data_IF_402863106078
#
_entry.id   IF_402863106078
#
_cell.length_a   1.000
_cell.length_b   1.000
_cell.length_c   1.000
_cell.angle_alpha   90.00
_cell.angle_beta   90.00
_cell.angle_gamma   90.00
#
_symmetry.space_group_name_H-M   'P 1'
#
loop_
_entity.id
_entity.type
_entity.pdbx_description
1 polymer ?
#
# COMPACT_ATOMS: atom_id res chain seq x y z
N UNK A 1 10.34 21.48 12.89
CA UNK A 1 10.38 20.05 14.20
C UNK A 1 10.15 19.99 15.38
N UNK A 2 8.74 19.43 15.33
CA UNK A 2 7.88 19.69 16.70
C UNK A 2 8.03 17.97 17.84
N UNK A 3 9.13 18.51 18.21
CA UNK A 3 8.82 17.47 19.55
C UNK A 3 8.12 17.87 20.66
N UNK A 4 6.63 16.78 20.65
CA UNK A 4 5.27 16.81 21.10
C UNK A 4 5.97 16.22 22.27
N UNK A 5 6.01 16.77 23.40
CA UNK A 5 6.30 15.55 25.07
C UNK A 5 4.81 14.86 24.63
N UNK A 6 4.85 13.58 24.87
CA UNK A 6 3.97 12.57 25.26
C UNK A 6 2.86 13.10 26.04
N UNK A 7 2.04 13.98 25.96
CA UNK A 7 0.75 14.31 26.95
C UNK A 7 -0.21 13.45 26.41
N UNK A 8 -0.02 12.16 27.19
CA UNK A 8 -1.28 11.42 26.93
C UNK A 8 -2.42 12.03 27.73
N UNK A 9 -4.04 11.84 27.24
CA UNK A 9 -5.23 11.77 27.81
C UNK A 9 -6.02 13.29 27.34
N UNK A 10 -6.30 13.38 26.60
CA UNK A 10 -8.30 13.51 26.07
C UNK A 10 -8.57 12.05 26.28
N UNK A 11 -9.59 12.11 27.22
CA UNK A 11 -10.59 11.51 26.95
C UNK A 11 -11.83 11.69 25.67
N UNK A 12 -12.35 11.13 24.99
CA UNK A 12 -12.81 11.14 23.94
C UNK A 12 -14.05 10.65 24.37
N UNK A 13 -15.13 11.93 24.16
CA UNK A 13 -16.42 11.04 24.27
C UNK A 13 -16.98 10.22 22.91
N UNK A 14 -17.02 9.30 22.82
CA UNK A 14 -17.65 8.44 21.51
C UNK A 14 -19.32 8.32 21.44
N UNK A 15 -20.03 8.24 20.62
CA UNK A 15 -21.37 7.52 20.39
C UNK A 15 -21.21 6.11 19.69
N UNK A 16 -21.62 5.46 20.38
CA UNK A 16 -21.24 3.57 20.42
C UNK A 16 -23.60 4.05 19.60
N UNK A 17 -23.41 2.88 18.50
CA UNK A 17 -24.52 2.76 18.24
C UNK A 17 -25.15 1.30 19.49
N UNK A 18 -26.13 1.59 20.23
CA UNK A 18 -26.94 0.44 21.02
C UNK A 18 -28.15 0.15 20.76
N UNK A 19 -28.36 -1.00 19.80
CA UNK A 19 -29.29 -1.62 19.17
C UNK A 19 -30.07 -0.80 17.87
N UNK A 20 -31.17 -0.90 17.63
CA UNK A 20 -31.56 -0.22 15.74
C UNK A 20 -31.66 0.75 16.38
N UNK A 21 -32.45 1.63 17.69
CA UNK A 21 -32.78 2.69 17.68
C UNK A 21 -32.11 3.65 18.82
N UNK A 22 -30.89 3.20 19.51
CA UNK A 22 -30.37 3.67 20.73
C UNK A 22 -29.04 4.35 19.98
N UNK A 23 -28.64 4.88 21.02
CA UNK A 23 -27.13 5.90 21.03
C UNK A 23 -26.39 5.92 22.33
N UNK A 24 -25.33 5.45 22.59
CA UNK A 24 -24.67 5.79 23.63
C UNK A 24 -23.11 6.47 23.71
N UNK A 25 -23.22 8.05 24.40
CA UNK A 25 -21.97 8.45 24.98
C UNK A 25 -21.02 7.67 26.05
N UNK A 26 -20.07 7.06 25.46
CA UNK A 26 -19.19 6.57 26.33
C UNK A 26 -17.89 7.06 25.76
N UNK A 27 -17.01 7.91 27.74
CA UNK A 27 -15.76 8.35 27.33
C UNK A 27 -14.54 7.09 27.36
N UNK A 28 -13.90 7.10 26.32
CA UNK A 28 -12.83 6.46 25.73
C UNK A 28 -11.39 6.79 25.87
N UNK A 29 -10.43 6.60 26.73
CA UNK A 29 -9.18 7.39 26.53
C UNK A 29 -8.77 7.01 24.79
N UNK A 30 -8.49 7.92 24.14
CA UNK A 30 -7.85 8.00 22.90
C UNK A 30 -6.33 8.01 22.67
N UNK A 31 -5.47 7.06 21.95
CA UNK A 31 -3.88 7.50 21.89
C UNK A 31 -3.82 8.31 20.22
N UNK A 32 -3.41 8.99 19.98
CA UNK A 32 -2.65 9.58 18.47
C UNK A 32 -1.69 8.40 17.93
N UNK A 33 -2.04 7.41 17.14
CA UNK A 33 -1.50 6.68 16.12
C UNK A 33 -0.79 7.39 15.52
N UNK A 34 -0.54 8.52 14.99
CA UNK A 34 0.60 9.68 14.45
C UNK A 34 1.83 9.54 15.39
N UNK A 35 1.51 9.37 16.76
CA UNK A 35 2.56 10.22 17.67
C UNK A 35 2.89 9.13 18.44
N UNK A 36 2.89 7.71 17.58
CA UNK A 36 3.50 6.91 18.75
C UNK A 36 5.18 7.20 18.66
N UNK A 37 5.89 6.83 19.76
CA UNK A 37 7.47 7.29 19.32
C UNK A 37 8.17 6.12 18.66
N UNK A 38 8.56 6.54 18.05
CA UNK A 38 9.51 5.88 16.99
C UNK A 38 10.48 4.76 17.72
N UNK A 39 11.15 4.33 19.16
CA UNK A 39 11.56 3.71 20.02
C UNK A 39 10.43 2.50 20.32
N UNK A 40 9.23 2.97 19.89
CA UNK A 40 7.79 1.73 20.51
C UNK A 40 7.27 1.05 18.99
N UNK A 41 8.01 1.42 17.98
CA UNK A 41 7.81 0.74 16.62
C UNK A 41 9.22 0.01 15.94
N UNK A 42 9.01 -0.63 15.18
CA UNK A 42 10.22 -0.89 14.27
C UNK A 42 11.00 0.38 13.28
N UNK A 43 10.36 1.14 13.27
CA UNK A 43 11.17 2.80 12.83
C UNK A 43 12.63 2.81 13.51
N UNK A 44 12.20 3.11 15.24
CA UNK A 44 13.51 2.95 15.83
C UNK A 44 15.00 1.92 16.00
N UNK A 45 14.20 0.63 15.00
CA UNK A 45 15.15 -0.38 14.87
C UNK A 45 15.39 -0.30 13.55
N UNK A 46 15.25 0.33 12.97
CA UNK A 46 15.35 -0.10 11.56
C UNK A 46 16.65 -0.99 10.52
N UNK A 47 17.49 0.16 10.83
CA UNK A 47 19.07 -0.52 11.08
C UNK A 47 18.62 -1.91 11.10
N UNK A 48 18.57 -2.30 12.85
CA UNK A 48 18.96 -3.86 13.20
C UNK A 48 17.85 -4.94 12.64
N UNK A 49 16.71 -3.94 12.36
CA UNK A 49 15.70 -4.91 11.65
C UNK A 49 15.93 -5.26 10.19
N UNK A 50 16.41 -4.05 9.56
CA UNK A 50 17.31 -4.82 8.10
C UNK A 50 18.25 -5.89 7.86
N UNK A 51 19.59 -6.11 9.16
CA UNK A 51 20.32 -6.78 9.19
C UNK A 51 20.17 -8.18 9.52
N UNK A 52 18.49 -8.05 10.52
CA UNK A 52 17.45 -9.56 10.63
C UNK A 52 17.43 -10.18 9.94
N UNK A 53 16.73 -8.89 8.72
CA UNK A 53 15.87 -10.12 7.24
C UNK A 53 17.28 -9.79 6.40
N UNK A 54 18.40 -9.60 6.57
CA UNK A 54 19.53 -9.84 5.71
C UNK A 54 19.98 -11.48 6.35
N UNK A 55 20.05 -11.51 7.45
CA UNK A 55 20.84 -13.06 7.53
C UNK A 55 19.67 -14.18 7.26
N UNK A 56 18.23 -13.63 6.59
CA UNK A 56 17.26 -14.75 6.59
C UNK A 56 17.32 -14.54 5.39
N UNK A 57 18.07 -13.79 4.40
CA UNK A 57 18.01 -14.08 3.04
C UNK A 57 17.08 -12.86 2.21
N UNK A 58 16.45 -12.10 3.24
CA UNK A 58 15.60 -10.92 2.78
C UNK A 58 16.73 -9.58 2.76
N UNK A 59 16.80 -8.90 1.44
CA UNK A 59 18.03 -7.68 1.55
C UNK A 59 17.09 -6.74 0.96
N UNK A 60 16.22 -6.02 1.30
CA UNK A 60 15.51 -4.74 1.56
C UNK A 60 16.60 -4.09 0.87
N UNK A 61 16.32 -2.36 0.24
CA UNK A 61 16.81 -1.57 0.36
C UNK A 61 16.62 -1.10 1.43
N UNK A 62 18.22 -0.31 2.33
CA UNK A 62 17.77 0.42 3.10
C UNK A 62 16.97 1.57 3.52
N UNK A 63 17.15 2.30 2.23
CA UNK A 63 16.74 3.33 2.18
C UNK A 63 15.15 3.42 1.94
N UNK A 64 14.46 2.90 1.05
CA UNK A 64 13.38 2.54 0.95
C UNK A 64 12.66 1.79 2.26
N UNK A 65 13.08 0.96 2.92
CA UNK A 65 12.76 0.55 4.73
C UNK A 65 12.72 1.90 5.11
N UNK A 66 13.52 2.24 5.48
CA UNK A 66 13.48 3.76 6.70
C UNK A 66 12.12 4.73 5.69
N UNK A 67 12.23 4.32 4.21
CA UNK A 67 10.86 5.63 4.04
C UNK A 67 9.54 4.74 4.11
N UNK A 68 9.44 3.60 3.84
CA UNK A 68 8.28 2.56 3.96
C UNK A 68 7.74 2.63 5.93
N UNK A 69 8.93 3.32 6.55
CA UNK A 69 8.81 2.81 7.74
C UNK A 69 8.43 4.69 8.77
N UNK A 70 8.96 5.03 8.25
CA UNK A 70 8.98 6.97 8.56
C UNK A 70 7.44 6.99 8.03
N UNK A 71 6.95 7.03 6.92
CA UNK A 71 5.31 6.84 6.42
C UNK A 71 4.14 5.72 6.54
N UNK A 72 4.61 5.05 7.59
CA UNK A 72 3.87 3.67 8.29
C UNK A 72 4.27 4.47 9.53
N UNK A 73 4.42 5.38 9.92
CA UNK A 73 4.85 6.01 11.45
C UNK A 73 4.07 7.29 11.56
N UNK A 74 4.51 8.39 10.47
CA UNK A 74 4.31 9.71 11.00
C UNK A 74 3.13 10.06 10.17
N UNK A 75 2.47 9.55 8.82
CA UNK A 75 1.64 10.11 8.12
C UNK A 75 0.53 9.26 7.46
N UNK A 76 0.58 7.51 8.09
CA UNK A 76 -0.12 6.27 7.42
C UNK A 76 -1.50 5.83 7.84
N UNK A 77 -2.04 6.99 8.71
CA UNK A 77 -3.50 6.79 9.49
C UNK A 77 -4.12 7.87 9.00
N UNK A 78 -4.26 8.89 8.52
CA UNK A 78 -4.68 9.73 7.54
C UNK A 78 -6.44 9.27 7.27
N UNK A 79 -7.12 9.30 7.25
CA UNK A 79 -8.46 8.80 6.89
C UNK A 79 -8.88 10.36 6.20
N UNK A 80 -9.29 9.97 4.84
CA UNK A 80 -9.72 11.11 4.04
C UNK A 80 -10.97 11.86 3.96
N UNK A 81 -11.62 13.00 4.23
CA UNK A 81 -13.26 13.62 4.41
C UNK A 81 -13.11 13.40 2.25
N UNK A 82 -14.47 13.42 2.35
CA UNK A 82 -15.18 13.57 1.48
C UNK A 82 -15.30 15.31 1.11
N UNK A 83 -14.12 16.14 0.53
CA UNK A 83 -13.82 16.86 0.33
C UNK A 83 -12.23 17.46 0.79
N UNK A 84 -11.36 16.17 0.51
CA UNK A 84 -9.91 17.00 0.59
C UNK A 84 -9.01 17.21 1.59
N UNK A 85 -10.00 17.28 2.78
CA UNK A 85 -9.50 17.37 4.12
C UNK A 85 -8.53 15.73 4.79
N UNK A 86 -7.37 16.29 5.60
CA UNK A 86 -6.75 15.22 6.18
C UNK A 86 -7.32 15.32 7.92
N UNK A 87 -7.72 13.71 7.91
CA UNK A 87 -8.35 13.54 9.36
C UNK A 87 -7.22 12.41 10.04
N UNK A 88 -7.23 12.84 11.48
CA UNK A 88 -6.14 11.92 12.49
C UNK A 88 -6.77 10.93 13.00
N UNK A 89 -6.26 9.81 12.78
CA UNK A 89 -6.88 8.51 13.20
C UNK A 89 -6.32 8.28 14.63
N UNK A 90 -7.15 7.81 15.43
CA UNK A 90 -6.80 7.05 17.18
C UNK A 90 -7.20 5.60 17.48
N UNK A 91 -5.64 5.14 17.84
CA UNK A 91 -6.28 4.06 18.62
C UNK A 91 -7.00 3.85 19.81
N UNK A 92 -7.59 3.03 20.10
CA UNK A 92 -8.23 2.67 21.75
C UNK A 92 -7.39 2.84 22.76
N UNK A 93 -6.07 2.43 22.87
CA UNK A 93 -5.33 2.32 23.64
C UNK A 93 -3.80 2.70 23.13
N UNK A 94 -2.40 2.85 23.99
CA UNK A 94 -1.27 3.43 23.92
C UNK A 94 -0.69 1.32 22.67
N UNK A 95 -1.65 0.10 23.75
CA UNK A 95 -1.08 -0.70 22.90
C UNK A 95 -1.62 -1.05 21.31
N UNK A 96 -2.66 -0.60 21.14
CA UNK A 96 -3.26 -0.71 19.86
C UNK A 96 -2.40 0.08 19.29
N UNK A 97 -2.20 0.99 19.82
CA UNK A 97 -1.40 2.42 18.66
C UNK A 97 0.32 1.83 18.48
N UNK A 98 0.93 1.41 19.20
CA UNK A 98 1.77 0.35 18.70
C UNK A 98 1.84 -0.84 18.01
N UNK A 99 0.79 -1.83 18.21
CA UNK A 99 0.78 -2.42 16.94
C UNK A 99 0.14 -1.75 15.75
N UNK A 100 -1.15 -1.24 15.71
CA UNK A 100 -0.99 -0.52 14.01
C UNK A 100 -0.04 -0.32 13.91
N UNK A 101 1.15 0.58 14.06
CA UNK A 101 2.64 1.26 13.55
C UNK A 101 3.03 0.01 12.88
N UNK A 102 2.98 -1.01 14.08
CA UNK A 102 3.80 -1.58 13.81
C UNK A 102 3.22 -3.08 12.18
N UNK A 103 2.28 -2.89 12.38
CA UNK A 103 1.67 -4.00 11.37
C UNK A 103 1.80 -3.32 10.47
N UNK A 104 1.46 -1.55 10.13
CA UNK A 104 1.51 -1.01 9.02
C UNK A 104 3.03 -0.92 7.93
N UNK A 105 3.99 -1.03 9.45
CA UNK A 105 5.77 -0.92 8.68
C UNK A 105 5.42 -2.69 8.04
N UNK A 106 4.97 -3.43 8.60
CA UNK A 106 5.40 -5.28 8.49
C UNK A 106 4.74 -5.27 7.13
N UNK A 107 3.32 -4.75 6.95
CA UNK A 107 2.57 -4.50 5.43
C UNK A 107 3.07 -3.69 4.57
N UNK A 108 3.92 -2.68 4.99
CA UNK A 108 4.77 -2.32 3.97
C UNK A 108 6.38 -2.77 3.33
N UNK A 109 6.65 -3.96 3.66
CA UNK A 109 8.02 -4.69 3.30
C UNK A 109 7.91 -4.90 1.96
N UNK A 110 6.92 -5.77 1.43
CA UNK A 110 6.91 -5.92 -0.05
C UNK A 110 7.51 -4.78 -0.91
N UNK A 111 7.33 -3.72 -0.81
CA UNK A 111 7.40 -2.44 -1.04
C UNK A 111 9.03 -1.95 -0.93
N UNK A 112 9.77 -2.52 -0.09
CA UNK A 112 10.83 -2.00 0.56
C UNK A 112 11.95 -2.41 -0.46
N UNK A 113 11.56 -2.02 -1.67
CA UNK A 113 12.53 -2.41 -3.03
C UNK A 113 12.44 -1.33 -3.82
N UNK A 114 11.28 -0.72 -4.29
CA UNK A 114 10.92 0.09 -5.05
C UNK A 114 10.62 1.84 -4.76
N UNK A 115 10.87 1.85 -3.77
CA UNK A 115 10.30 3.60 -3.45
C UNK A 115 11.54 4.56 -3.43
N UNK A 116 11.17 5.01 -4.67
CA UNK A 116 11.50 6.56 -4.85
C UNK A 116 10.90 7.27 -4.09
N UNK A 117 11.80 8.90 -3.88
CA UNK A 117 11.35 9.60 -2.83
C UNK A 117 9.47 9.97 -3.12
N UNK A 118 9.26 10.06 -3.99
CA UNK A 118 7.75 10.39 -4.31
C UNK A 118 7.01 9.14 -4.68
N UNK A 119 7.16 7.44 -4.11
CA UNK A 119 6.44 6.80 -3.94
C UNK A 119 5.56 6.36 -1.99
N UNK A 120 6.19 7.04 -1.86
CA UNK A 120 5.76 7.09 -0.01
C UNK A 120 4.37 7.41 0.00
N UNK A 121 3.83 8.82 -1.09
CA UNK A 121 2.06 8.69 -1.24
C UNK A 121 1.47 7.43 -1.34
N UNK A 122 1.95 6.28 -1.78
CA UNK A 122 1.35 4.75 -1.88
C UNK A 122 1.12 4.02 -1.14
N UNK A 123 2.09 4.07 0.03
CA UNK A 123 2.52 3.43 1.06
C UNK A 123 1.04 4.23 1.90
N UNK A 124 0.98 5.49 2.08
CA UNK A 124 0.41 6.06 2.79
C UNK A 124 -1.21 6.04 2.34
N UNK A 125 -1.37 5.87 1.04
CA UNK A 125 -2.88 5.68 0.42
C UNK A 125 -3.43 4.40 0.77
N UNK A 126 -2.27 3.48 0.39
CA UNK A 126 -2.80 2.07 1.02
C UNK A 126 -2.95 1.57 2.35
N UNK A 127 -2.41 2.26 3.12
CA UNK A 127 -2.65 2.04 4.96
C UNK A 127 -3.60 2.99 5.26
N UNK A 128 -4.14 3.47 4.64
CA UNK A 128 -5.58 4.46 4.12
C UNK A 128 -6.47 3.99 3.92
N UNK A 129 -6.45 2.99 2.76
CA UNK A 129 -7.53 1.79 2.19
C UNK A 129 -7.56 0.88 2.82
N UNK A 130 -6.77 0.15 3.84
CA UNK A 130 -7.15 -0.64 5.01
C UNK A 130 -7.75 -0.62 5.86
N UNK A 131 -7.70 0.98 6.68
CA UNK A 131 -7.92 1.56 7.50
C UNK A 131 -9.28 1.55 6.99
N UNK A 132 -9.71 2.26 6.21
CA UNK A 132 -11.07 2.69 5.68
C UNK A 132 -12.06 1.52 5.38
N UNK A 133 -11.49 0.16 5.06
CA UNK A 133 -12.31 -0.74 4.86
C UNK A 133 -12.74 -1.77 6.17
N UNK A 134 -11.80 -1.60 7.69
CA UNK A 134 -11.49 -2.18 8.47
C UNK A 134 -12.46 -1.20 9.47
N UNK A 135 -12.65 0.51 9.11
CA UNK A 135 -13.83 0.97 9.91
C UNK A 135 -15.18 0.99 8.96
N UNK A 136 -15.23 0.70 7.67
CA UNK A 136 -16.52 0.67 6.82
C UNK A 136 -16.44 2.54 6.17
N UNK A 137 -17.00 2.79 5.64
CA UNK A 137 -17.52 3.68 5.38
C UNK A 137 -19.03 3.98 5.72
N UNK A 138 -19.75 2.69 5.49
CA UNK A 138 -21.57 2.51 6.12
C UNK A 138 -21.49 2.28 7.87
N UNK A 139 -20.28 1.70 8.24
CA UNK A 139 -20.45 1.22 9.83
C UNK A 139 -19.23 2.60 10.71
N UNK A 140 -19.45 3.77 9.97
CA UNK A 140 -18.72 4.60 10.98
C UNK A 140 -19.93 5.63 11.70
N UNK A 141 -19.99 4.64 12.92
CA UNK A 141 -20.21 6.17 14.02
C UNK A 141 -19.77 7.22 13.82
N UNK A 142 -20.08 8.24 13.61
CA UNK A 142 -19.75 9.71 13.41
C UNK A 142 -18.77 9.38 14.93
N UNK A 143 -17.83 10.12 14.88
CA UNK A 143 -17.38 10.35 16.29
C UNK A 143 -17.58 11.98 16.57
N UNK A 144 -18.08 12.30 17.56
CA UNK A 144 -18.80 13.79 17.53
C UNK A 144 -17.37 14.35 19.06
N UNK A 145 -16.37 15.14 18.68
CA UNK A 145 -15.42 15.38 19.70
C UNK A 145 -15.85 16.64 20.33
N UNK A 146 -16.32 16.91 21.63
CA UNK A 146 -16.51 17.44 22.21
C UNK A 146 -15.39 18.65 22.67
N UNK A 147 -14.95 19.83 22.49
CA UNK A 147 -14.38 20.33 22.54
C UNK A 147 -14.89 21.98 23.77
N UNK A 148 -14.36 21.56 25.17
CA UNK A 148 -14.93 22.93 26.22
C UNK A 148 -15.35 24.13 26.16
N UNK A 149 -14.24 24.44 25.02
CA UNK A 149 -14.48 25.89 24.93
C UNK A 149 -14.67 26.18 23.45
N UNK A 150 -15.68 25.55 22.71
CA UNK A 150 -16.14 25.74 21.37
C UNK A 150 -17.19 25.10 21.10
N UNK A 151 -18.00 25.06 22.04
CA UNK A 151 -19.27 24.01 21.28
C UNK A 151 -19.39 23.18 20.26
N UNK A 152 -20.03 21.85 20.32
CA UNK A 152 -19.86 20.88 19.49
C UNK A 152 -18.94 21.61 18.15
N UNK A 153 -17.79 21.52 17.71
CA UNK A 153 -16.85 21.51 16.80
C UNK A 153 -16.53 20.24 15.71
N UNK A 154 -16.90 19.74 14.55
CA UNK A 154 -16.92 19.38 14.22
C UNK A 154 -15.41 18.60 13.69
N UNK A 155 -14.92 17.57 14.86
CA UNK A 155 -13.51 17.14 14.20
C UNK A 155 -13.56 15.86 13.37
N UNK A 156 -13.25 15.84 12.18
CA UNK A 156 -13.31 14.76 11.66
C UNK A 156 -12.95 13.40 11.42
N UNK A 157 -12.02 13.54 12.94
CA UNK A 157 -11.22 12.74 13.94
C UNK A 157 -12.05 10.86 14.10
N UNK A 158 -10.88 9.97 13.71
CA UNK A 158 -11.88 8.62 13.81
C UNK A 158 -11.11 7.45 15.10
N UNK A 159 -11.77 7.04 15.41
CA UNK A 159 -11.03 5.80 16.33
C UNK A 159 -11.27 4.63 15.76
N UNK A 160 -9.99 4.11 15.44
CA UNK A 160 -9.46 2.25 15.26
C UNK A 160 -9.96 1.77 16.23
N UNK A 161 -10.57 0.35 15.64
CA UNK A 161 -11.48 -0.89 16.52
C UNK A 161 -9.91 -0.99 17.33
N UNK A 162 -10.68 -2.01 18.30
CA UNK A 162 -8.98 -2.79 18.81
C UNK A 162 -8.77 -3.46 18.21
N UNK A 163 -7.12 -4.23 17.87
CA UNK A 163 -6.74 -4.08 17.09
C UNK A 163 -6.75 -5.67 16.65
N UNK A 164 -7.10 -6.82 17.74
CA UNK A 164 -8.09 -8.27 17.69
C UNK A 164 -8.81 -8.08 16.90
N UNK A 165 -9.79 -7.38 16.48
CA UNK A 165 -10.42 -7.07 15.30
C UNK A 165 -9.96 -7.08 13.90
N UNK A 166 -8.80 -6.62 13.78
CA UNK A 166 -8.14 -6.94 12.61
C UNK A 166 -7.72 -8.62 11.99
N UNK A 167 -7.65 -9.58 12.94
CA UNK A 167 -7.30 -10.53 13.18
C UNK A 167 -9.18 -11.27 12.20
N UNK A 168 -10.19 -10.98 12.17
CA UNK A 168 -11.08 -11.25 11.62
C UNK A 168 -11.15 -10.76 10.39
N UNK A 169 -10.26 -9.46 9.78
CA UNK A 169 -10.10 -8.35 8.71
C UNK A 169 -9.28 -8.96 7.92
N UNK A 170 -8.31 -10.22 8.22
CA UNK A 170 -7.38 -10.42 7.34
C UNK A 170 -7.48 -10.82 5.95
N UNK A 171 -8.59 -11.47 5.77
CA UNK A 171 -9.14 -11.88 4.01
C UNK A 171 -9.04 -10.34 3.56
N UNK A 172 -9.64 -9.45 3.86
CA UNK A 172 -10.33 -8.32 3.78
C UNK A 172 -9.17 -7.76 3.42
N UNK A 173 -8.12 -7.54 4.59
CA UNK A 173 -6.84 -6.63 4.22
C UNK A 173 -5.84 -7.08 2.93
N UNK A 174 -6.02 -8.80 2.73
CA UNK A 174 -5.56 -9.58 1.65
C UNK A 174 -6.23 -8.69 0.38
N UNK A 175 -7.43 -8.78 0.28
CA UNK A 175 -7.66 -8.58 -1.00
C UNK A 175 -7.35 -7.28 -1.48
N UNK A 176 -7.28 -5.99 -0.13
CA UNK A 176 -6.83 -4.57 -0.98
C UNK A 176 -5.30 -4.54 -0.86
N UNK A 177 -4.52 -5.70 -0.12
CA UNK A 177 -2.81 -5.90 -0.49
C UNK A 177 -3.09 -6.41 -2.52
N UNK A 178 -3.95 -7.47 -2.34
CA UNK A 178 -4.12 -7.94 -4.05
C UNK A 178 -4.11 -7.15 -5.15
N UNK A 179 -4.99 -6.14 -4.96
CA UNK A 179 -5.21 -5.20 -5.75
C UNK A 179 -3.44 -3.99 -5.88
N UNK A 180 -3.03 -3.43 -4.76
CA UNK A 180 -2.20 -2.50 -4.49
C UNK A 180 -0.37 -3.06 -5.34
N UNK A 181 -1.12 -4.89 -4.91
CA UNK A 181 0.54 -5.68 -5.02
C UNK A 181 0.03 -6.18 -6.63
N UNK A 182 -0.98 -5.24 -7.61
CA UNK A 182 -0.94 -6.24 -8.77
C UNK A 182 0.20 -6.25 -9.93
N UNK A 183 1.06 -5.82 -9.85
CA UNK A 183 2.32 -6.43 -10.55
C UNK A 183 3.25 -7.26 -10.27
N UNK A 184 2.71 -7.84 -9.01
CA UNK A 184 3.40 -8.98 -8.64
C UNK A 184 2.29 -10.43 -9.32
N UNK A 185 3.41 -11.46 -9.55
CA UNK A 185 2.40 -12.87 -10.38
C UNK A 185 1.28 -13.29 -9.35
N UNK A 186 0.45 -13.44 -10.09
CA UNK A 186 -0.64 -14.41 -9.24
C UNK A 186 -0.75 -14.89 -8.42
N UNK A 187 0.52 -15.96 -8.51
CA UNK A 187 1.07 -16.76 -8.21
C UNK A 187 1.31 -16.08 -6.53
N UNK A 188 2.15 -15.05 -6.53
CA UNK A 188 2.59 -14.65 -5.08
C UNK A 188 1.13 -13.76 -4.77
N UNK A 189 0.33 -13.29 -5.48
CA UNK A 189 -0.67 -12.90 -4.79
C UNK A 189 -1.88 -13.72 -3.81
N UNK A 190 -1.98 -14.70 -4.61
CA UNK A 190 -2.75 -15.82 -4.12
C UNK A 190 -1.90 -16.14 -2.07
N UNK A 191 -0.83 -15.98 -2.14
CA UNK A 191 -0.15 -15.71 -0.65
C UNK A 191 -0.37 -14.88 0.34
N UNK A 192 -1.17 -13.84 -0.46
CA UNK A 192 -1.13 -12.30 0.56
C UNK A 192 -2.08 -12.41 1.80
N UNK A 193 -2.99 -13.29 2.01
CA UNK A 193 -3.67 -13.54 2.79
C UNK A 193 -3.18 -14.54 4.21
N UNK A 194 -1.72 -15.07 3.76
CA UNK A 194 -0.77 -15.62 4.58
C UNK A 194 0.25 -14.88 5.18
N UNK A 195 1.01 -14.26 3.89
CA UNK A 195 1.75 -12.91 4.48
C UNK A 195 0.94 -11.62 5.69
N UNK A 196 -0.31 -11.41 5.23
CA UNK A 196 -1.47 -10.60 6.47
C UNK A 196 -1.35 -11.58 7.64
N UNK A 197 -1.73 -12.66 7.95
CA UNK A 197 -2.31 -13.51 8.78
C UNK A 197 -0.61 -13.61 9.48
N UNK A 198 0.56 -13.59 9.03
CA UNK A 198 1.59 -13.98 9.76
C UNK A 198 2.40 -12.68 10.24
N UNK A 199 1.77 -11.09 9.22
CA UNK A 199 2.29 -10.25 9.84
C UNK A 199 1.54 -9.48 10.93
N UNK A 200 0.26 -9.99 10.89
CA UNK A 200 -0.50 -9.63 12.42
C UNK A 200 0.20 -10.56 13.75
N UNK A 201 0.38 -11.28 13.60
CA UNK A 201 0.89 -12.47 14.75
C UNK A 201 2.09 -11.89 14.98
N UNK A 202 2.84 -11.81 14.55
CA UNK A 202 4.10 -10.80 14.19
C UNK A 202 4.13 -9.69 15.21
N UNK A 203 3.28 -9.12 14.60
CA UNK A 203 2.81 -7.34 15.35
C UNK A 203 2.62 -7.79 16.89
N UNK A 204 1.45 -8.45 16.96
CA UNK A 204 1.20 -8.68 18.42
C UNK A 204 2.60 -9.00 19.76
N UNK A 205 3.71 -10.52 18.96
CA UNK A 205 4.82 -10.43 19.79
C UNK A 205 5.58 -9.45 19.87
N UNK A 206 5.47 -8.74 19.15
CA UNK A 206 6.62 -7.19 18.62
C UNK A 206 5.93 -6.15 19.83
N UNK A 207 4.67 -5.59 19.68
CA UNK A 207 4.27 -4.96 20.67
C UNK A 207 4.37 -5.40 22.00
N UNK A 208 4.12 -6.54 22.04
CA UNK A 208 4.35 -7.25 23.94
C UNK A 208 5.77 -6.71 24.21
N UNK A 209 6.72 -7.03 23.52
CA UNK A 209 8.43 -6.50 23.78
C UNK A 209 8.06 -5.19 24.47
N UNK A 210 8.16 -4.51 22.62
CA UNK A 210 7.98 -3.10 23.07
C UNK A 210 7.55 -2.46 24.08
N UNK A 211 5.86 -3.12 24.45
CA UNK A 211 5.72 -2.56 25.62
C UNK A 211 6.47 -2.46 27.17
N UNK A 212 7.63 -3.52 27.43
CA UNK A 212 8.15 -3.74 28.10
C UNK A 212 9.56 -2.74 27.81
N UNK A 213 9.65 -1.74 27.00
CA UNK A 213 10.57 -1.11 26.53
C UNK A 213 12.02 -2.19 25.85
N UNK A 214 11.83 -2.77 25.59
CA UNK A 214 12.77 -3.69 25.20
C UNK A 214 12.59 -3.33 23.72
N UNK A 215 14.06 -3.96 23.27
CA UNK A 215 14.44 -3.90 21.76
C UNK A 215 13.74 -5.07 20.85
N UNK A 216 12.62 -5.07 20.11
CA UNK A 216 12.71 -6.08 19.61
C UNK A 216 13.49 -7.07 18.59
N UNK A 217 14.12 -6.36 17.90
CA UNK A 217 15.45 -7.40 17.11
C UNK A 217 16.49 -7.59 18.20
N UNK A 218 16.59 -7.27 19.46
CA UNK A 218 17.46 -8.20 20.71
C UNK A 218 16.69 -9.71 20.19
N UNK A 219 15.40 -10.00 20.76
CA UNK A 219 14.45 -10.79 21.13
C UNK A 219 14.47 -11.76 19.74
N UNK A 220 14.32 -10.93 18.31
CA UNK A 220 14.42 -12.16 17.17
C UNK A 220 15.88 -12.58 16.92
N UNK A 221 16.70 -12.13 17.24
CA UNK A 221 18.52 -12.15 17.06
C UNK A 221 18.64 -13.39 17.64
N UNK A 222 17.74 -13.93 19.15
CA UNK A 222 18.37 -14.96 20.28
C UNK A 222 17.19 -16.40 19.89
N UNK A 223 16.36 -16.15 18.99
CA UNK A 223 15.40 -16.50 19.07
C UNK A 223 14.03 -16.93 19.58
N UNK A 224 13.68 -15.77 20.10
CA UNK A 224 12.55 -16.02 21.11
C UNK A 224 11.29 -15.60 20.73
N UNK A 225 11.18 -15.40 19.15
CA UNK A 225 9.98 -14.61 18.66
C UNK A 225 9.66 -15.57 17.43
N UNK A 226 9.30 -16.72 17.27
CA UNK A 226 9.32 -18.39 16.28
C UNK A 226 7.94 -17.36 15.61
N UNK A 227 7.30 -16.37 15.38
CA UNK A 227 6.77 -15.91 14.49
C UNK A 227 7.16 -14.91 13.60
N UNK A 228 8.37 -14.80 14.13
CA UNK A 228 9.48 -13.59 12.96
C UNK A 228 9.65 -15.07 11.90
N UNK A 229 10.28 -15.87 11.97
CA UNK A 229 10.44 -17.00 11.04
C UNK A 229 9.34 -17.21 10.53
N UNK A 230 8.04 -17.56 10.70
CA UNK A 230 6.75 -17.65 9.79
C UNK A 230 6.28 -16.34 9.02
N UNK A 231 6.72 -15.24 9.46
CA UNK A 231 6.73 -13.89 9.00
C UNK A 231 7.52 -13.56 7.82
N UNK A 232 8.82 -14.42 7.89
CA UNK A 232 10.21 -14.49 6.83
C UNK A 232 9.81 -15.24 6.01
N UNK A 233 9.13 -16.32 5.85
CA UNK A 233 8.89 -17.27 4.79
C UNK A 233 7.87 -16.85 4.44
N UNK A 234 6.30 -16.20 4.74
CA UNK A 234 5.46 -15.37 4.06
C UNK A 234 5.72 -14.16 3.31
N UNK A 235 6.84 -13.49 4.02
CA UNK A 235 7.50 -12.39 3.50
C UNK A 235 8.22 -13.16 1.66
N UNK A 236 9.05 -13.64 1.79
CA UNK A 236 9.53 -14.44 0.54
C UNK A 236 8.70 -14.90 0.03
N UNK A 237 7.64 -15.42 0.38
CA UNK A 237 6.52 -15.80 -0.96
C UNK A 237 5.71 -15.06 -1.54
N UNK A 238 5.76 -13.43 -1.15
CA UNK A 238 5.23 -12.17 -1.70
C UNK A 238 6.16 -10.58 -2.24
N UNK A 239 6.84 -11.57 -1.83
CA UNK A 239 8.57 -10.62 -1.88
C UNK A 239 9.22 -10.57 -3.62
N UNK A 240 9.12 -9.56 -4.24
CA UNK A 240 9.97 -9.13 -5.25
C UNK A 240 10.84 -10.38 -5.29
N UNK A 241 11.88 -10.65 -6.74
CA UNK A 241 12.89 -11.20 -6.32
C UNK A 241 14.13 -10.50 -5.86
N UNK A 242 14.24 -9.73 -6.46
CA UNK A 242 15.28 -8.54 -6.50
C UNK A 242 15.54 -7.87 -4.68
N UNK A 243 14.22 -8.65 -3.76
CA UNK A 243 14.69 -8.49 -2.17
C UNK A 243 15.31 -9.74 -1.62
N UNK A 244 14.99 -10.98 -2.34
CA UNK A 244 15.36 -12.44 -2.52
C UNK A 244 16.75 -12.51 -2.72
N UNK A 245 17.55 -12.73 -1.52
CA UNK A 245 18.89 -13.01 -1.69
C UNK A 245 19.39 -14.31 -2.19
N UNK A 246 19.68 -14.49 -3.81
CA UNK A 246 20.10 -16.26 -4.24
C UNK A 246 21.19 -16.43 -2.97
N UNK A 247 20.76 -17.60 -2.74
CA UNK A 247 21.78 -17.70 -1.86
C UNK A 247 22.87 -18.60 -2.81
N UNK A 248 24.24 -17.96 -2.77
CA UNK A 248 25.28 -18.58 -4.16
C UNK A 248 25.71 -20.12 -3.39
N UNK A 249 25.13 -21.09 -4.18
CA UNK A 249 25.73 -22.26 -4.25
C UNK A 249 27.12 -22.20 -4.85
N UNK A 250 28.28 -22.14 -4.00
CA UNK A 250 29.42 -22.38 -3.91
C UNK A 250 29.57 -23.88 -5.34
N UNK A 251 29.02 -23.64 -6.27
CA UNK A 251 29.90 -24.64 -7.27
C UNK A 251 30.69 -24.17 -7.87
N UNK A 252 32.07 -24.94 -8.15
CA UNK A 252 33.49 -24.67 -8.68
C UNK A 252 33.44 -24.78 -9.87
N UNK A 253 34.64 -24.01 -9.97
CA UNK A 253 34.73 -23.56 -11.63
C UNK A 253 34.88 -24.47 -12.85
N UNK A 254 33.89 -23.93 -13.99
CA UNK A 254 34.87 -24.10 -15.07
C UNK A 254 35.04 -23.07 -16.06
N UNK A 255 35.77 -22.75 -16.65
CA UNK A 255 36.09 -21.30 -17.33
C UNK A 255 35.40 -21.67 -18.62
N UNK A 256 34.62 -20.37 -19.15
CA UNK A 256 33.93 -20.42 -20.57
C UNK A 256 33.82 -19.54 -21.11
N UNK A 257 34.67 -18.58 -21.84
CA UNK A 257 34.76 -17.48 -22.28
C UNK A 257 33.47 -18.05 -23.56
N UNK A 258 32.71 -16.92 -24.16
CA UNK A 258 31.79 -16.79 -25.10
C UNK A 258 30.97 -15.26 -25.71
N UNK A 259 30.99 -14.74 -25.97
CA UNK A 259 30.06 -13.68 -26.62
C UNK A 259 28.91 -12.93 -25.94
N UNK A 260 29.29 -11.56 -26.01
CA UNK A 260 28.36 -10.18 -26.58
C UNK A 260 26.98 -11.10 -26.42
N UNK A 261 26.24 -9.98 -26.02
CA UNK A 261 24.82 -9.36 -26.54
C UNK A 261 25.14 -7.84 -26.03
N UNK A 262 25.25 -7.01 -26.16
CA UNK A 262 24.58 -5.54 -26.24
C UNK A 262 23.38 -5.68 -27.30
N UNK A 263 22.76 -4.80 -26.47
CA UNK A 263 21.31 -3.79 -27.15
C UNK A 263 19.81 -4.59 -27.29
N UNK A 264 18.78 -3.77 -26.47
CA UNK A 264 17.34 -5.16 -26.75
C UNK A 264 16.63 -3.84 -25.55
N UNK A 265 16.91 -2.44 -25.07
CA UNK A 265 15.98 -1.74 -24.59
C UNK A 265 15.60 -0.40 -24.99
N UNK A 266 16.18 0.19 -26.34
CA UNK A 266 15.82 1.08 -27.39
C UNK A 266 15.15 1.12 -28.19
N UNK A 267 14.22 -0.13 -28.71
CA UNK A 267 13.29 -0.44 -29.51
C UNK A 267 11.54 -0.68 -29.07
N UNK A 268 10.94 -0.86 -28.23
CA UNK A 268 10.26 -1.01 -27.39
C UNK A 268 9.32 0.52 -27.34
N UNK A 269 10.38 1.42 -26.69
CA UNK A 269 9.87 2.65 -26.72
C UNK A 269 9.01 3.35 -27.72
N UNK A 270 9.85 2.94 -29.14
CA UNK A 270 9.67 3.39 -30.12
C UNK A 270 8.45 3.05 -31.03
N UNK A 271 7.92 1.67 -31.18
CA UNK A 271 6.53 0.83 -30.82
C UNK A 271 5.29 1.83 -30.02
N UNK A 272 5.55 2.17 -29.16
CA UNK A 272 4.61 2.37 -27.89
C UNK A 272 4.23 3.97 -28.33
N UNK A 273 5.68 4.61 -28.84
CA UNK A 273 5.21 6.26 -29.23
C UNK A 273 4.42 6.58 -30.44
N UNK A 274 4.74 5.36 -31.07
CA UNK A 274 4.26 5.49 -32.99
C UNK A 274 2.39 5.22 -32.95
N UNK A 275 2.36 4.26 -32.09
CA UNK A 275 0.72 3.77 -31.78
C UNK A 275 0.11 4.62 -30.96
N UNK A 276 0.64 5.49 -30.08
CA UNK A 276 0.45 6.71 -28.91
C UNK A 276 -0.62 7.92 -30.31
N UNK A 277 0.93 8.05 -31.62
CA UNK A 277 0.85 8.58 -32.52
C UNK A 277 -0.55 8.44 -33.25
N UNK A 278 -1.33 7.15 -33.73
CA UNK A 278 -1.91 6.40 -34.36
C UNK A 278 -3.34 6.46 -33.79
N UNK A 279 -3.45 6.81 -32.16
CA UNK A 279 -4.46 7.03 -31.14
C UNK A 279 -4.65 8.40 -31.01
N UNK A 280 -3.65 8.91 -31.11
CA UNK A 280 -4.14 10.69 -31.25
C UNK A 280 -5.27 11.08 -32.57
N UNK A 281 -4.88 10.29 -33.74
CA UNK A 281 -5.40 10.38 -34.90
C UNK A 281 -6.74 9.70 -34.59
N UNK A 282 -7.42 8.80 -34.17
CA UNK A 282 -8.59 8.37 -34.02
C UNK A 282 -9.32 9.14 -32.73
N UNK A 283 -8.74 10.27 -31.88
CA UNK A 283 -9.27 10.43 -31.11
C UNK A 283 -9.47 12.12 -31.75
N UNK A 284 -8.80 12.47 -32.95
CA UNK A 284 -9.22 13.80 -33.64
C UNK A 284 -10.13 13.22 -34.64
N UNK A 285 -10.32 11.89 -35.09
CA UNK A 285 -11.25 11.90 -35.67
C UNK A 285 -12.78 11.60 -35.12
N UNK A 286 -12.84 11.17 -33.91
CA UNK A 286 -14.02 10.96 -32.78
C UNK A 286 -14.21 12.97 -32.55
N UNK A 287 -13.18 13.43 -32.41
CA UNK A 287 -13.53 14.94 -32.36
C UNK A 287 -14.51 15.65 -33.69
N UNK A 288 -13.93 15.26 -34.42
CA UNK A 288 -14.33 15.36 -36.19
C UNK A 288 -15.91 14.80 -36.33
N UNK A 289 -16.31 13.96 -36.08
CA UNK A 289 -17.82 12.69 -35.52
C UNK A 289 -18.33 13.68 -34.08
N UNK A 290 -17.98 15.04 -33.68
CA UNK A 290 -18.71 15.68 -32.30
C UNK A 290 -18.47 14.41 -31.27
N UNK A 291 -17.85 13.59 -31.22
CA UNK A 291 -18.11 12.37 -30.37
C UNK A 291 -19.37 11.92 -30.15
N UNK A 292 -19.94 11.55 -31.37
CA UNK A 292 -21.15 10.87 -31.66
C UNK A 292 -21.08 8.86 -31.06
N UNK A 293 -21.63 9.05 -30.41
CA UNK A 293 -22.52 7.44 -29.86
C UNK A 293 -21.81 6.47 -30.65
N UNK A 294 -21.77 6.39 -32.00
CA UNK A 294 -22.03 5.30 -32.77
C UNK A 294 -20.46 5.43 -33.02
N UNK A 295 -19.90 6.59 -33.30
CA UNK A 295 -18.42 7.14 -33.37
C UNK A 295 -17.28 6.48 -32.20
N UNK A 296 -18.19 6.77 -30.71
CA UNK A 296 -17.31 6.15 -30.22
C UNK A 296 -17.47 4.29 -29.78
N UNK A 297 -18.80 3.86 -30.02
CA UNK A 297 -18.87 2.71 -30.23
C UNK A 297 -18.03 2.09 -31.23
N UNK A 298 -17.84 2.43 -32.00
CA UNK A 298 -16.41 2.23 -33.61
C UNK A 298 -15.41 1.85 -33.28
N UNK A 299 -14.92 3.21 -32.04
CA UNK A 299 -13.69 2.92 -31.80
C UNK A 299 -13.37 2.15 -30.84
N UNK A 300 -14.26 1.95 -29.95
CA UNK A 300 -14.08 1.33 -28.60
C UNK A 300 -13.98 -0.53 -29.38
N UNK A 301 -14.82 -0.50 -30.44
CA UNK A 301 -14.60 -2.35 -31.23
C UNK A 301 -13.47 -2.28 -31.99
N UNK A 302 -13.07 -1.15 -32.27
CA UNK A 302 -11.32 -0.97 -33.02
C UNK A 302 -10.22 -1.42 -31.75
N UNK A 303 -10.40 -0.92 -30.66
CA UNK A 303 -9.31 -1.10 -29.66
C UNK A 303 -9.59 -2.62 -28.95
N UNK A 304 -11.03 -2.85 -29.09
CA UNK A 304 -10.92 -4.11 -28.18
C UNK A 304 -10.39 -5.54 -29.34
N UNK A 305 -10.42 -5.25 -30.72
CA UNK A 305 -9.84 -5.99 -31.44
C UNK A 305 -7.86 -5.83 -31.21
N UNK A 306 -7.84 -4.61 -31.27
CA UNK A 306 -6.20 -4.64 -30.84
C UNK A 306 -5.99 -5.56 -29.33
N UNK A 307 -6.63 -4.96 -28.70
CA UNK A 307 -6.56 -6.22 -27.20
C UNK A 307 -6.21 -7.24 -28.16
N UNK A 308 -7.07 -7.88 -28.27
CA UNK A 308 -7.82 -9.25 -28.18
C UNK A 308 -6.61 -9.72 -29.33
N UNK A 309 -5.56 -9.35 -30.29
CA UNK A 309 -4.43 -9.47 -31.19
C UNK A 309 -3.52 -10.16 -29.93
N UNK A 310 -3.16 -8.49 -29.17
CA UNK A 310 -2.39 -8.44 -28.14
C UNK A 310 -2.10 -9.37 -27.08
N UNK A 311 -3.46 -10.03 -26.97
CA UNK A 311 -3.39 -10.83 -25.72
C UNK A 311 -2.93 -12.68 -26.47
N UNK A 312 -2.82 -12.57 -26.96
CA UNK A 312 -2.04 -13.89 -27.92
C UNK A 312 -0.52 -14.27 -27.19
N UNK A 313 -0.22 -13.31 -27.41
CA UNK A 313 1.37 -12.62 -26.43
C UNK A 313 1.37 -12.08 -25.35
N UNK A 314 0.84 -11.91 -24.49
CA UNK A 314 0.82 -10.40 -23.91
C UNK A 314 1.83 -9.90 -22.87
N UNK A 315 3.14 -10.89 -22.80
CA UNK A 315 4.59 -10.98 -22.13
C UNK A 315 5.20 -9.84 -23.09
N UNK A 316 4.93 -9.82 -24.51
CA UNK A 316 6.05 -9.15 -25.40
C UNK A 316 5.16 -7.37 -25.88
N UNK A 317 3.59 -7.72 -25.10
CA UNK A 317 2.66 -6.43 -25.95
C UNK A 317 2.47 -5.67 -24.12
N UNK A 318 3.01 -5.52 -23.27
CA UNK A 318 2.34 -5.16 -21.86
C UNK A 318 2.15 -3.59 -22.02
N UNK A 319 2.89 -3.09 -22.90
CA UNK A 319 2.82 -1.80 -22.72
C UNK A 319 1.86 -1.00 -24.04
N UNK A 320 1.61 -1.86 -24.99
CA UNK A 320 0.63 -1.64 -26.06
C UNK A 320 -0.90 -2.23 -25.37
N UNK A 321 -1.24 -2.69 -24.35
CA UNK A 321 -1.98 -3.53 -23.94
C UNK A 321 -2.74 -2.19 -22.77
N UNK A 322 -1.26 -1.64 -21.85
CA UNK A 322 -1.70 -0.35 -21.31
C UNK A 322 -2.19 0.67 -21.74
N UNK A 323 -1.65 0.73 -23.03
CA UNK A 323 -1.87 2.11 -23.80
C UNK A 323 -3.64 1.80 -24.37
N UNK A 324 -4.16 0.76 -24.75
CA UNK A 324 -5.42 0.61 -25.36
C UNK A 324 -6.20 0.62 -24.50
N UNK A 325 -6.05 -0.41 -23.57
CA UNK A 325 -7.20 -0.30 -22.35
C UNK A 325 -7.29 1.07 -21.90
N UNK A 326 -6.22 1.97 -21.16
CA UNK A 326 -5.93 3.01 -20.72
C UNK A 326 -7.21 4.22 -21.54
N UNK A 327 -6.49 3.88 -23.07
CA UNK A 327 -7.60 4.63 -23.74
C UNK A 327 -8.91 4.62 -23.69
N UNK A 328 -9.25 2.83 -24.18
CA UNK A 328 -10.74 2.47 -23.88
C UNK A 328 -11.41 2.73 -22.80
N UNK A 329 -11.25 3.19 -21.20
CA UNK A 329 -11.38 3.53 -20.61
C UNK A 329 -11.75 4.99 -20.18
N UNK A 330 -10.93 6.08 -20.91
CA UNK A 330 -11.35 7.29 -20.99
C UNK A 330 -12.60 7.52 -21.99
N UNK A 331 -12.51 6.94 -23.27
CA UNK A 331 -13.61 6.95 -24.37
C UNK A 331 -14.97 6.04 -23.75
N UNK A 332 -15.27 5.49 -22.29
CA UNK A 332 -15.95 4.61 -21.85
C UNK A 332 -16.78 6.03 -21.04
N UNK A 333 -15.71 6.52 -20.36
CA UNK A 333 -16.26 7.60 -19.60
C UNK A 333 -16.25 8.83 -20.15
N UNK A 334 -16.17 9.02 -21.32
CA UNK A 334 -17.19 10.53 -21.83
C UNK A 334 -15.26 11.46 -21.86
N UNK A 335 -14.33 10.92 -21.01
CA UNK A 335 -13.08 11.94 -20.73
C UNK A 335 -12.17 12.27 -21.75
N UNK A 336 -12.80 12.83 -23.00
CA UNK A 336 -11.85 12.80 -24.16
C UNK A 336 -10.82 13.64 -23.99
N UNK A 337 -10.90 14.56 -22.92
CA UNK A 337 -9.47 15.85 -22.97
C UNK A 337 -8.44 15.00 -22.04
N UNK A 338 -8.63 14.56 -20.99
CA UNK A 338 -7.56 13.36 -20.72
C UNK A 338 -6.89 12.13 -21.31
N UNK A 339 -8.11 11.71 -22.59
CA UNK A 339 -7.05 10.95 -23.30
C UNK A 339 -6.36 11.59 -24.11
N UNK A 340 -6.70 13.03 -24.52
CA UNK A 340 -6.01 13.18 -25.35
C UNK A 340 -4.77 13.63 -24.63
N UNK A 341 -4.31 13.86 -23.47
CA UNK A 341 -3.42 14.74 -22.63
C UNK A 341 -2.66 13.09 -22.41
N UNK A 342 -3.00 12.10 -22.16
CA UNK A 342 -2.50 10.90 -22.25
C UNK A 342 -1.23 10.16 -22.50
N UNK A 343 -1.79 10.72 -24.24
CA UNK A 343 -1.42 10.11 -25.71
C UNK A 343 -0.68 11.09 -25.80
N UNK A 344 -0.77 12.26 -25.97
CA UNK A 344 0.51 13.32 -25.79
C UNK A 344 1.98 13.18 -24.98
N UNK A 345 1.61 12.75 -23.81
CA UNK A 345 2.44 12.61 -22.84
C UNK A 345 3.67 11.28 -23.82
N UNK A 346 2.96 9.93 -24.03
CA UNK A 346 3.28 8.81 -24.24
C UNK A 346 4.11 8.88 -26.04
N UNK A 347 3.51 9.98 -26.84
CA UNK A 347 3.83 10.05 -28.20
C UNK A 347 4.91 11.01 -28.63
N UNK A 348 5.67 11.83 -27.16
CA UNK A 348 6.65 12.55 -27.47
C UNK A 348 7.61 11.81 -27.82
#
# INVERSE_FOLDING_TARGET
MYYLTGKIRKKERIEKKKGWFGKEIVEIPVYDAEITSKKDTLYGEVKEFAEVLKERGINPDRKALEEVFDHTHTYGIAITKKGGGLSTAYAPSREDAIKYSILFQLLGLPLAHEMEEDKAYQVARKNRKIVNVIIGDEKTEKKWVWHPELEKTWEDSRVLPPFDELKKAAPTIALILRTEYEHLPESKRKKMEHFVKAAIALTERLAEIKARGEKATKHIKAGDVPEFEEFVNALKAVAPAEMISRKKTTKSHSTGRSATRKSGRKSENKKTAVEARELLGMLKGLRYAAYSEEAVKGALGELEAKVKALLSNPGENLELLGLYLTLERFLKDGDFEHAEKFLKAIAR
#
